data_IF_658301253188
#
_entry.id   IF_658301253188
#
_cell.length_a   1.000
_cell.length_b   1.000
_cell.length_c   1.000
_cell.angle_alpha   90.00
_cell.angle_beta   90.00
_cell.angle_gamma   90.00
#
_symmetry.space_group_name_H-M   'P 1'
#
loop_
_entity.id
_entity.type
_entity.pdbx_description
1 polymer ?
#
# COMPACT_ATOMS: atom_id res chain seq x y z
N UNK A 1 -9.87 9.38 21.85
CA UNK A 1 -8.70 9.88 21.78
C UNK A 1 -8.99 10.23 20.14
N UNK A 2 -8.87 11.26 19.50
CA UNK A 2 -8.48 11.08 18.07
C UNK A 2 -7.43 10.34 17.58
N UNK A 3 -7.28 9.73 16.60
CA UNK A 3 -5.84 8.42 16.31
C UNK A 3 -5.22 10.12 15.52
N UNK A 4 -4.06 9.42 16.18
CA UNK A 4 -3.36 10.69 14.95
C UNK A 4 -3.11 10.22 13.39
N UNK A 5 -3.27 11.41 12.52
CA UNK A 5 -3.46 10.73 11.26
C UNK A 5 -2.26 11.21 10.90
N UNK A 6 -1.67 10.11 9.98
CA UNK A 6 -0.65 10.92 8.57
C UNK A 6 -0.80 10.17 7.57
N UNK A 7 0.24 10.84 6.49
CA UNK A 7 -0.14 10.85 5.18
C UNK A 7 1.65 10.71 4.35
N UNK A 8 1.75 9.51 3.80
CA UNK A 8 2.85 9.60 3.04
C UNK A 8 2.31 9.42 1.18
N UNK A 9 2.81 10.52 0.36
CA UNK A 9 2.10 10.74 -0.68
C UNK A 9 3.41 10.64 -2.10
N UNK A 10 3.41 9.52 -2.78
CA UNK A 10 4.39 9.59 -3.43
C UNK A 10 4.02 9.79 -5.13
N UNK A 11 4.31 10.65 -6.35
CA UNK A 11 4.21 11.44 -7.45
C UNK A 11 5.33 10.92 -8.33
N UNK A 12 5.80 9.90 -9.41
CA UNK A 12 6.32 9.80 -10.14
C UNK A 12 6.35 9.95 -11.63
N UNK A 13 6.84 11.06 -12.12
CA UNK A 13 6.79 11.36 -13.29
C UNK A 13 7.70 11.17 -14.35
N UNK A 14 9.35 11.09 -13.66
CA UNK A 14 10.39 10.31 -14.41
C UNK A 14 10.96 10.98 -15.31
N UNK A 15 10.57 12.28 -15.33
CA UNK A 15 10.76 13.73 -16.04
C UNK A 15 12.24 13.44 -16.72
N UNK A 16 12.25 13.37 -18.16
CA UNK A 16 13.38 13.48 -19.57
C UNK A 16 13.97 12.24 -19.06
N UNK A 17 13.34 11.09 -18.41
CA UNK A 17 13.65 9.53 -19.50
C UNK A 17 12.84 9.64 -20.52
N UNK A 18 12.67 7.92 -21.14
CA UNK A 18 11.91 7.33 -21.97
C UNK A 18 10.58 6.83 -21.40
N UNK A 19 10.53 6.84 -19.89
CA UNK A 19 9.32 6.52 -19.41
C UNK A 19 8.42 7.48 -19.02
N UNK A 20 8.69 9.08 -18.90
CA UNK A 20 7.77 9.86 -18.68
C UNK A 20 6.66 9.98 -18.67
N UNK A 21 5.70 10.46 -17.15
CA UNK A 21 4.48 10.54 -17.04
C UNK A 21 4.40 12.32 -16.98
N UNK A 22 3.06 12.55 -16.78
CA UNK A 22 2.81 14.21 -16.95
C UNK A 22 1.88 14.36 -16.23
N UNK A 23 1.07 13.42 -15.19
CA UNK A 23 -0.08 13.34 -14.20
C UNK A 23 0.56 13.32 -12.90
N UNK A 24 1.68 12.27 -12.74
CA UNK A 24 1.39 11.97 -10.88
C UNK A 24 1.98 13.03 -10.28
N UNK A 25 2.47 14.33 -10.16
CA UNK A 25 2.81 15.63 -9.05
C UNK A 25 1.49 15.94 -9.03
N UNK A 26 0.25 16.06 -10.00
CA UNK A 26 -0.77 17.12 -9.96
C UNK A 26 -1.94 15.92 -9.07
N UNK A 27 -1.74 14.70 -8.86
CA UNK A 27 -2.57 13.77 -8.96
C UNK A 27 -2.14 13.56 -7.02
N UNK A 28 -0.77 14.15 -6.83
CA UNK A 28 -0.45 13.82 -5.38
C UNK A 28 -1.20 15.18 -4.64
N UNK A 29 -0.76 16.24 -5.38
CA UNK A 29 -1.67 17.66 -5.08
C UNK A 29 -3.18 17.74 -4.67
N UNK A 30 -3.84 16.80 -5.67
CA UNK A 30 -5.09 16.92 -5.78
C UNK A 30 -5.69 15.70 -4.17
N UNK A 31 -4.54 14.52 -3.72
CA UNK A 31 -5.06 14.27 -2.53
C UNK A 31 -4.46 14.80 -1.48
N UNK A 32 -3.90 15.70 -1.58
CA UNK A 32 -2.74 16.33 -0.51
C UNK A 32 -4.27 17.27 0.55
N UNK A 33 -4.84 17.94 -0.69
CA UNK A 33 -5.88 18.81 -0.41
C UNK A 33 -7.21 18.09 -0.08
N UNK A 34 -7.59 17.12 -1.03
CA UNK A 34 -8.55 16.55 -0.28
C UNK A 34 -8.06 16.07 0.93
N UNK A 35 -6.86 15.71 1.49
CA UNK A 35 -6.68 14.89 3.05
C UNK A 35 -7.08 15.95 4.10
N UNK A 36 -6.84 17.67 3.33
CA UNK A 36 -6.49 18.55 4.33
C UNK A 36 -8.06 18.56 4.68
N UNK A 37 -9.56 18.04 3.60
CA UNK A 37 -10.52 18.74 4.18
C UNK A 37 -10.75 17.11 5.29
N UNK A 38 -10.33 16.19 5.05
CA UNK A 38 -10.61 14.89 6.17
C UNK A 38 -9.79 15.08 7.18
N UNK A 39 -9.02 16.16 7.61
CA UNK A 39 -8.12 16.22 8.79
C UNK A 39 -6.99 15.97 8.80
N UNK A 40 -6.61 15.39 7.98
CA UNK A 40 -4.94 15.27 7.52
C UNK A 40 -4.61 16.73 7.56
N UNK A 41 -3.39 16.38 8.83
CA UNK A 41 -2.51 18.12 8.91
C UNK A 41 -1.25 18.03 7.59
N UNK A 42 -1.30 18.87 6.99
CA UNK A 42 -0.05 19.33 6.16
C UNK A 42 1.53 19.50 7.18
N UNK A 43 1.59 19.12 8.32
CA UNK A 43 3.12 19.49 8.95
C UNK A 43 4.02 18.35 8.51
N UNK A 44 4.67 18.50 8.38
CA UNK A 44 6.14 17.60 8.03
C UNK A 44 6.18 16.60 9.10
N UNK A 45 5.70 16.64 10.02
CA UNK A 45 5.36 14.91 11.42
C UNK A 45 4.19 14.53 10.87
N UNK A 46 3.10 14.72 10.01
CA UNK A 46 1.60 14.25 9.65
C UNK A 46 1.84 13.73 8.01
N UNK A 47 3.26 14.64 7.44
CA UNK A 47 2.86 14.40 6.08
C UNK A 47 4.11 14.45 5.46
N UNK A 48 3.90 13.34 4.84
CA UNK A 48 5.30 13.30 3.86
C UNK A 48 4.78 12.91 2.17
N UNK A 49 6.15 14.10 2.02
CA UNK A 49 5.30 14.09 -0.29
C UNK A 49 7.09 13.54 -0.78
N UNK A 50 6.93 12.92 -1.81
CA UNK A 50 7.77 12.23 -2.69
C UNK A 50 7.92 12.95 -4.00
N UNK A 51 8.56 13.51 -4.68
CA UNK A 51 8.56 13.74 -6.22
C UNK A 51 9.31 13.95 -6.86
N UNK A 52 9.61 13.37 -8.05
CA UNK A 52 10.68 13.17 -8.71
C UNK A 52 11.41 14.99 -9.26
N UNK A 53 10.56 15.95 -8.69
CA UNK A 53 10.65 17.80 -9.09
C UNK A 53 11.53 17.98 -7.90
N UNK A 54 11.20 17.21 -6.68
CA UNK A 54 12.11 17.72 -5.59
C UNK A 54 13.15 16.72 -5.29
N UNK A 55 14.19 17.50 -4.71
CA UNK A 55 15.52 16.93 -4.48
C UNK A 55 15.80 16.71 -2.59
N UNK A 56 16.84 15.46 -2.71
CA UNK A 56 17.53 15.46 -1.17
C UNK A 56 16.71 13.98 -1.04
N UNK A 57 15.95 14.43 0.40
CA UNK A 57 15.24 13.64 1.19
C UNK A 57 13.76 13.41 -0.19
N UNK A 58 13.49 13.66 -0.36
CA UNK A 58 11.46 14.01 -0.80
C UNK A 58 11.89 13.77 -2.35
N UNK A 59 13.45 13.09 -2.97
CA UNK A 59 13.07 12.55 -4.68
C UNK A 59 12.39 10.91 -4.27
N UNK A 60 11.73 10.42 -5.00
CA UNK A 60 11.84 9.10 -5.17
C UNK A 60 12.36 8.00 -5.62
N UNK A 61 13.39 8.42 -4.98
CA UNK A 61 14.42 6.94 -4.87
C UNK A 61 13.67 5.49 -4.59
N UNK A 62 13.85 4.41 -4.74
CA UNK A 62 13.71 3.34 -3.73
C UNK A 62 13.75 3.32 -2.53
N UNK A 63 15.24 3.75 -1.86
CA UNK A 63 15.89 3.51 -0.78
C UNK A 63 14.62 5.37 0.16
N UNK A 64 14.42 5.84 -0.75
CA UNK A 64 13.61 7.20 -0.03
C UNK A 64 12.14 6.68 0.32
N UNK A 65 11.69 6.32 -0.55
CA UNK A 65 10.02 5.48 -0.51
C UNK A 65 10.13 4.66 0.31
N UNK A 66 10.96 3.30 0.87
CA UNK A 66 11.21 2.50 1.67
C UNK A 66 11.28 3.10 2.77
N UNK A 67 11.94 3.95 2.90
CA UNK A 67 12.23 4.91 4.51
C UNK A 67 10.86 6.00 4.89
N UNK A 68 10.73 6.80 3.82
CA UNK A 68 9.10 7.23 4.20
C UNK A 68 8.05 6.47 4.65
N UNK A 69 7.87 5.15 4.11
CA UNK A 69 6.69 3.65 4.25
C UNK A 69 7.43 3.29 5.39
N UNK A 70 8.47 3.01 6.30
CA UNK A 70 8.81 2.68 7.51
C UNK A 70 8.51 4.05 8.49
N UNK A 71 8.74 4.92 7.83
CA UNK A 71 8.36 6.31 8.55
C UNK A 71 7.04 6.27 8.81
N UNK A 72 5.79 6.01 7.98
CA UNK A 72 4.50 6.34 7.61
C UNK A 72 3.74 5.62 8.95
N UNK A 73 4.46 3.86 8.75
CA UNK A 73 3.43 2.72 10.05
C UNK A 73 4.56 2.83 11.08
N UNK A 74 5.40 3.95 11.63
CA UNK A 74 6.46 3.75 12.79
C UNK A 74 5.27 4.10 14.09
N UNK A 75 4.73 4.01 14.32
CA UNK A 75 4.19 4.51 15.52
C UNK A 75 2.84 4.00 15.83
N UNK A 76 1.84 3.43 16.92
CA UNK A 76 0.94 2.40 17.46
C UNK A 76 -0.52 3.64 17.24
N UNK A 77 -1.42 3.65 16.98
CA UNK A 77 -2.61 4.41 17.47
C UNK A 77 -3.00 5.51 16.19
N UNK A 78 -2.17 5.27 14.91
CA UNK A 78 -2.11 6.47 14.04
C UNK A 78 -3.52 5.38 13.18
N UNK A 79 -3.95 6.90 12.34
CA UNK A 79 -4.52 6.46 11.05
C UNK A 79 -3.72 6.83 9.80
N UNK A 80 -3.20 6.00 8.93
CA UNK A 80 -2.18 6.15 7.91
C UNK A 80 -2.78 6.33 6.76
N UNK A 81 -2.31 7.00 5.33
CA UNK A 81 -3.05 7.35 4.43
C UNK A 81 -1.77 7.16 3.38
N UNK A 82 -1.60 5.92 2.50
CA UNK A 82 -0.80 6.09 1.30
C UNK A 82 -1.33 6.33 0.04
N UNK A 83 -0.81 7.26 -0.91
CA UNK A 83 -0.81 7.26 -2.37
C UNK A 83 0.38 7.29 -3.07
N UNK A 84 0.26 6.27 -4.09
CA UNK A 84 1.63 6.31 -4.85
C UNK A 84 0.81 6.41 -6.31
N UNK A 85 1.38 7.05 -7.70
CA UNK A 85 0.95 7.54 -8.20
C UNK A 85 2.10 7.80 -9.59
N UNK A 86 2.49 6.76 -10.09
CA UNK A 86 3.47 6.33 -10.79
C UNK A 86 3.32 5.16 -11.84
N UNK A 87 4.65 4.66 -12.71
CA UNK A 87 4.49 3.61 -12.88
C UNK A 87 4.34 1.98 -11.99
N UNK A 88 3.92 1.35 -12.60
CA UNK A 88 3.61 -0.18 -11.63
C UNK A 88 4.12 -0.74 -13.08
N UNK A 89 4.61 -2.63 -12.47
CA UNK A 89 5.54 -3.72 -13.33
C UNK A 89 5.16 -4.80 -12.70
N UNK A 90 5.70 -5.65 -13.22
CA UNK A 90 5.69 -6.90 -12.56
C UNK A 90 6.79 -7.64 -12.57
N UNK A 91 7.63 -8.22 -11.98
CA UNK A 91 8.73 -8.85 -11.59
C UNK A 91 8.28 -10.43 -11.65
N UNK A 92 9.51 -11.55 -12.04
CA UNK A 92 9.56 -12.86 -11.56
C UNK A 92 9.78 -12.87 -10.05
N UNK A 93 8.89 -13.68 -9.54
CA UNK A 93 9.19 -14.37 -8.30
C UNK A 93 10.52 -14.97 -8.21
N UNK A 94 11.30 -14.65 -7.00
CA UNK A 94 12.90 -14.93 -7.32
C UNK A 94 12.70 -16.38 -6.36
N UNK A 95 11.34 -16.21 -5.67
CA UNK A 95 11.65 -17.41 -4.65
C UNK A 95 11.11 -18.72 -5.08
N UNK A 96 10.41 -18.52 -6.04
CA UNK A 96 9.68 -19.18 -7.06
C UNK A 96 8.32 -20.33 -6.22
N UNK A 97 7.59 -19.95 -4.95
CA UNK A 97 6.96 -20.16 -4.59
C UNK A 97 5.50 -19.94 -5.02
N UNK A 98 5.51 -18.64 -5.25
CA UNK A 98 3.79 -18.02 -5.99
C UNK A 98 3.96 -19.12 -6.61
N UNK A 99 2.18 -19.38 -7.14
CA UNK A 99 1.18 -19.81 -7.46
C UNK A 99 1.50 -19.12 -9.20
N UNK A 100 1.30 -18.07 -9.28
CA UNK A 100 1.62 -16.80 -10.47
C UNK A 100 3.07 -16.68 -11.13
N UNK A 101 3.66 -17.11 -10.14
CA UNK A 101 5.46 -17.00 -10.43
C UNK A 101 5.83 -15.42 -10.77
N UNK A 102 4.86 -14.56 -10.24
CA UNK A 102 5.18 -13.02 -10.51
C UNK A 102 4.63 -12.36 -9.29
N UNK A 103 5.68 -11.08 -9.21
CA UNK A 103 5.12 -10.60 -8.40
C UNK A 103 4.77 -8.42 -8.82
N UNK A 104 3.98 -8.21 -8.27
CA UNK A 104 3.22 -6.69 -9.29
C UNK A 104 4.04 -6.12 -7.94
N UNK A 105 4.75 -4.73 -8.75
CA UNK A 105 5.60 -3.68 -8.14
C UNK A 105 4.86 -2.53 -8.26
N UNK A 106 5.56 -1.52 -7.86
CA UNK A 106 5.85 -0.13 -8.16
C UNK A 106 7.17 0.32 -8.27
N UNK A 107 7.26 1.81 -9.34
CA UNK A 107 8.70 1.62 -9.88
C UNK A 107 9.24 3.21 -9.36
N UNK A 108 9.80 2.99 -7.99
CA UNK A 108 10.92 4.55 -8.00
C UNK A 108 11.67 4.64 -8.95
N UNK A 109 11.84 6.45 -9.05
CA UNK A 109 12.43 6.87 -10.38
C UNK A 109 14.01 6.76 -10.42
N UNK A 110 14.59 5.52 -9.64
CA UNK A 110 15.83 4.91 -9.88
C UNK A 110 15.92 3.60 -10.28
N UNK A 111 14.53 2.97 -10.80
CA UNK A 111 13.98 2.01 -11.46
C UNK A 111 15.07 1.23 -11.82
N UNK A 112 15.63 1.80 -12.60
CA UNK A 112 16.57 0.90 -14.01
C UNK A 112 17.92 0.93 -13.66
N UNK A 113 18.12 1.61 -12.60
CA UNK A 113 19.68 1.21 -11.43
C UNK A 113 19.81 0.32 -10.41
N UNK A 114 18.22 0.53 -9.73
CA UNK A 114 17.94 -0.65 -8.51
C UNK A 114 16.79 -1.45 -8.39
N UNK A 115 16.19 -1.54 -9.72
CA UNK A 115 14.94 -2.73 -9.56
C UNK A 115 13.92 -1.89 -8.81
N UNK A 116 12.63 -2.32 -8.78
CA UNK A 116 11.15 -2.02 -8.92
C UNK A 116 10.94 -2.28 -7.23
N UNK A 117 9.92 -2.06 -6.81
CA UNK A 117 9.80 -2.15 -5.11
C UNK A 117 8.78 -3.49 -5.27
N UNK A 118 8.83 -4.54 -5.54
CA UNK A 118 7.77 -5.57 -5.43
C UNK A 118 6.54 -6.01 -4.12
N UNK A 119 5.41 -6.43 -4.48
CA UNK A 119 4.68 -6.53 -3.93
C UNK A 119 4.92 -7.17 -1.99
N UNK A 120 5.87 -8.13 -2.17
CA UNK A 120 6.35 -9.11 -1.00
C UNK A 120 7.08 -7.28 0.01
N UNK A 121 7.77 -6.66 -0.82
CA UNK A 121 8.53 -5.86 0.04
C UNK A 121 7.49 -4.60 0.76
N UNK A 122 6.68 -4.35 -0.09
CA UNK A 122 5.22 -3.61 0.31
C UNK A 122 4.53 -3.69 0.95
N UNK A 123 3.81 -5.52 1.23
CA UNK A 123 3.57 -5.91 2.13
C UNK A 123 4.49 -6.20 3.35
N UNK A 124 5.75 -6.23 3.37
CA UNK A 124 6.84 -6.41 4.36
C UNK A 124 6.76 -4.99 4.97
N UNK A 125 6.78 -3.96 4.61
CA UNK A 125 6.70 -2.47 4.93
C UNK A 125 5.84 -1.96 5.36
N UNK A 126 4.43 -2.01 4.91
CA UNK A 126 3.25 -1.30 5.11
C UNK A 126 2.26 -2.22 5.80
N UNK A 127 2.13 -3.34 5.78
CA UNK A 127 1.13 -4.22 6.36
C UNK A 127 1.97 -4.60 7.94
N UNK A 128 3.16 -5.28 7.17
CA UNK A 128 3.69 -6.57 8.67
C UNK A 128 4.48 -5.89 9.67
N UNK A 129 4.84 -4.74 9.32
CA UNK A 129 5.59 -3.55 10.44
C UNK A 129 4.60 -3.02 10.76
N UNK A 130 3.01 -2.88 10.38
CA UNK A 130 2.18 -1.68 10.57
C UNK A 130 1.82 -1.83 12.53
N UNK A 131 2.43 -1.11 13.44
CA UNK A 131 1.68 -1.50 15.04
C UNK A 131 0.31 -1.57 15.51
N UNK A 132 -0.15 -2.45 16.55
CA UNK A 132 -1.40 -2.64 16.79
C UNK A 132 -1.92 -1.42 17.08
N UNK A 133 -3.66 -1.52 16.73
CA UNK A 133 -4.57 -0.53 17.05
C UNK A 133 -3.94 0.72 15.52
N UNK A 134 -3.67 0.48 14.73
CA UNK A 134 -3.40 1.45 13.60
C UNK A 134 -4.04 0.77 12.30
N UNK A 135 -4.38 1.76 11.61
CA UNK A 135 -5.00 1.64 10.34
C UNK A 135 -4.50 2.78 9.01
N UNK A 136 -4.29 1.44 8.12
CA UNK A 136 -3.96 2.18 6.72
C UNK A 136 -4.68 2.31 5.85
N UNK A 137 -4.91 3.06 5.02
CA UNK A 137 -5.94 3.57 3.83
C UNK A 137 -4.69 3.42 2.54
N UNK A 138 -4.81 2.43 1.48
CA UNK A 138 -3.80 3.02 0.32
C UNK A 138 -4.75 3.28 -0.91
N UNK A 139 -4.19 3.76 -1.50
CA UNK A 139 -4.58 4.29 -3.28
C UNK A 139 -3.55 4.37 -3.73
N UNK A 140 -3.50 3.23 -4.90
CA UNK A 140 -2.32 2.99 -5.81
C UNK A 140 -2.94 3.29 -6.95
N UNK A 141 -2.37 4.29 -7.62
CA UNK A 141 -2.66 4.83 -9.12
C UNK A 141 -1.95 4.10 -10.29
N UNK A 142 -1.36 2.94 -10.61
CA UNK A 142 -0.45 2.55 -11.36
C UNK A 142 -0.98 1.28 -11.73
N UNK A 143 -0.75 0.71 -12.95
CA UNK A 143 -0.69 -0.82 -13.68
C UNK A 143 0.17 -1.81 -12.39
N UNK A 144 -0.87 -2.67 -12.74
CA UNK A 144 -0.39 -4.13 -11.55
C UNK A 144 -0.28 -3.91 -10.32
N UNK A 145 -1.83 -3.46 -10.30
CA UNK A 145 -1.29 -3.08 -8.33
C UNK A 145 -2.65 -3.46 -7.66
N UNK A 146 -3.32 -4.67 -7.89
CA UNK A 146 -4.75 -5.67 -7.89
C UNK A 146 -4.20 -6.59 -6.38
N UNK A 147 -2.69 -6.91 -6.63
CA UNK A 147 -2.40 -7.76 -5.24
C UNK A 147 -1.03 -7.00 -4.88
N UNK A 148 -0.41 -5.69 -4.97
CA UNK A 148 0.46 -4.63 -4.69
C UNK A 148 0.52 -4.72 -3.35
N UNK A 149 -0.15 -4.84 -1.88
CA UNK A 149 0.00 -4.68 -0.65
C UNK A 149 -0.80 -6.65 -0.50
N UNK A 150 -1.12 -7.57 -1.28
CA UNK A 150 -1.31 -9.04 -1.16
C UNK A 150 -2.29 -9.10 0.22
N UNK A 151 -3.17 -8.45 0.15
CA UNK A 151 -4.54 -8.34 1.10
C UNK A 151 -5.30 -10.11 1.04
N UNK A 152 -5.40 -10.53 2.12
CA UNK A 152 -6.60 -11.68 1.59
C UNK A 152 -8.08 -11.68 0.96
N UNK A 153 -8.82 -10.21 0.85
CA UNK A 153 -9.74 -10.09 0.79
C UNK A 153 -9.90 -9.23 -0.58
N UNK A 154 -9.99 -9.44 -1.72
CA UNK A 154 -9.88 -8.75 -2.80
C UNK A 154 -11.61 -8.76 -3.72
N UNK A 155 -12.19 -7.71 -3.86
CA UNK A 155 -13.27 -7.23 -3.98
C UNK A 155 -13.43 -6.73 -5.30
N UNK A 156 -14.29 -6.74 -6.64
CA UNK A 156 -14.61 -6.23 -7.91
C UNK A 156 -15.87 -5.85 -8.09
N UNK A 157 -16.18 -4.63 -8.74
CA UNK A 157 -18.06 -5.01 -9.37
C UNK A 157 -17.57 -5.17 -10.75
N UNK A 158 -18.86 -5.79 -11.03
CA UNK A 158 -18.87 -6.03 -12.68
C UNK A 158 -19.86 -5.12 -13.44
N UNK A 159 -20.07 -5.12 -14.75
CA UNK A 159 -20.82 -3.77 -15.39
C UNK A 159 -21.95 -4.04 -14.99
N UNK A 160 -22.55 -4.35 -14.02
CA UNK A 160 -23.97 -4.44 -13.95
C UNK A 160 -24.13 -3.70 -12.39
N UNK A 161 -22.74 -3.57 -11.67
CA UNK A 161 -22.99 -3.14 -10.23
C UNK A 161 -22.56 -3.89 -9.30
N UNK A 162 -22.86 -5.34 -9.55
CA UNK A 162 -22.69 -6.49 -8.37
C UNK A 162 -21.33 -6.93 -8.16
N UNK A 163 -20.70 -7.17 -6.86
CA UNK A 163 -19.37 -7.01 -6.19
C UNK A 163 -19.42 -8.82 -5.88
N UNK A 164 -18.44 -8.65 -6.53
CA UNK A 164 -17.64 -10.25 -6.55
C UNK A 164 -16.24 -10.43 -5.36
N UNK A 165 -16.13 -11.00 -4.30
CA UNK A 165 -14.99 -11.80 -4.34
C UNK A 165 -14.25 -12.10 -4.73
N UNK A 166 -12.97 -12.03 -5.28
CA UNK A 166 -11.77 -12.53 -6.20
C UNK A 166 -10.86 -13.84 -4.98
N UNK A 167 -10.46 -15.01 -5.40
CA UNK A 167 -10.00 -15.80 -4.51
C UNK A 167 -8.72 -15.28 -4.80
N UNK A 168 -8.25 -14.46 -3.86
CA UNK A 168 -6.92 -14.05 -3.13
C UNK A 168 -6.44 -14.44 -2.59
N UNK A 169 -7.28 -15.56 -1.53
CA UNK A 169 -7.16 -15.48 0.14
C UNK A 169 -5.70 -16.02 0.14
N UNK A 170 -5.34 -17.24 -0.83
CA UNK A 170 -4.02 -18.18 -0.95
C UNK A 170 -3.05 -17.32 -0.57
N UNK A 171 -3.18 -16.19 -1.48
CA UNK A 171 -1.78 -15.85 -2.09
C UNK A 171 -1.38 -14.27 -0.90
N UNK A 172 -2.23 -13.61 -0.48
CA UNK A 172 -2.50 -12.93 0.61
C UNK A 172 -2.16 -13.73 1.92
N UNK A 173 -2.20 -15.00 2.55
CA UNK A 173 -2.35 -15.70 3.83
C UNK A 173 -0.90 -16.97 4.10
N UNK A 174 -0.49 -16.63 2.85
CA UNK A 174 0.99 -17.32 2.40
C UNK A 174 1.95 -16.15 3.24
N UNK A 175 1.80 -15.23 2.55
CA UNK A 175 2.60 -13.76 3.42
C UNK A 175 2.54 -13.62 4.65
N UNK A 176 0.83 -13.24 4.98
CA UNK A 176 1.08 -13.20 6.34
C UNK A 176 1.62 -14.92 7.26
N UNK A 177 1.69 -15.80 6.60
CA UNK A 177 1.93 -16.90 7.55
C UNK A 177 3.79 -16.98 7.36
N UNK A 178 4.46 -15.95 6.31
CA UNK A 178 5.61 -16.17 6.59
C UNK A 178 6.69 -14.91 7.18
N UNK A 179 5.52 -13.91 7.51
CA UNK A 179 5.94 -12.50 8.36
C UNK A 179 5.53 -13.28 9.59
N UNK A 180 4.71 -14.02 10.33
CA UNK A 180 4.62 -14.68 11.51
C UNK A 180 5.67 -15.55 11.56
N UNK A 181 6.29 -16.08 11.11
CA UNK A 181 7.54 -16.60 10.78
C UNK A 181 8.71 -16.29 11.17
N UNK A 182 8.91 -15.02 10.43
CA UNK A 182 9.85 -14.15 10.61
C UNK A 182 9.90 -13.15 12.36
N UNK A 183 8.54 -12.92 12.43
CA UNK A 183 8.31 -12.51 13.89
C UNK A 183 8.69 -12.93 14.92
N UNK A 184 8.56 -14.72 14.83
CA UNK A 184 8.41 -15.36 15.56
C UNK A 184 10.27 -16.44 15.89
N UNK A 185 10.90 -16.28 14.39
CA UNK A 185 11.83 -16.08 14.18
C UNK A 185 13.25 -15.37 14.53
N UNK A 186 13.52 -15.37 15.90
CA UNK A 186 14.64 -14.16 16.39
C UNK A 186 15.44 -13.59 15.55
N UNK A 187 15.74 -12.81 15.25
CA UNK A 187 16.77 -11.67 14.24
C UNK A 187 18.42 -11.83 14.87
N UNK A 188 19.00 -12.93 13.91
CA UNK A 188 20.43 -12.60 14.00
C UNK A 188 21.18 -12.02 13.01
N UNK A 189 21.48 -10.59 13.49
CA UNK A 189 21.98 -9.84 12.62
C UNK A 189 23.62 -9.96 13.03
N UNK A 190 24.40 -10.53 12.06
CA UNK A 190 25.43 -10.87 11.77
C UNK A 190 25.98 -10.18 10.33
N UNK A 191 25.95 -8.47 10.30
CA UNK A 191 26.85 -8.15 9.69
C UNK A 191 26.70 -6.19 9.79
N UNK A 192 26.37 -5.74 10.71
CA UNK A 192 26.92 -3.98 10.51
C UNK A 192 28.29 -3.59 10.56
N UNK A 193 29.04 -3.01 9.65
CA UNK A 193 29.53 -1.92 9.64
C UNK A 193 29.54 -0.54 8.76
N UNK A 194 28.84 0.08 8.98
CA UNK A 194 29.15 1.32 8.42
C UNK A 194 27.63 2.33 8.76
N UNK A 195 27.40 2.58 9.64
CA UNK A 195 26.31 3.27 10.39
C UNK A 195 26.14 4.15 11.34
N UNK A 196 27.45 5.47 11.48
CA UNK A 196 27.93 6.32 12.41
C UNK A 196 26.80 7.30 12.30
N UNK A 197 25.80 7.95 11.35
CA UNK A 197 25.01 8.95 11.27
C UNK A 197 23.34 8.66 11.64
N UNK A 198 23.08 7.53 11.75
CA UNK A 198 21.65 6.95 11.99
C UNK A 198 21.21 6.88 13.76
N UNK A 199 22.43 7.24 14.49
CA UNK A 199 21.68 6.59 15.82
C UNK A 199 21.56 7.92 16.60
N UNK A 200 20.57 8.60 17.28
CA UNK A 200 20.43 9.84 17.76
C UNK A 200 18.84 9.65 18.36
N UNK A 201 18.28 8.68 17.13
CA UNK A 201 16.57 8.85 17.28
C UNK A 201 15.80 7.49 17.55
N UNK A 202 16.44 6.51 17.15
CA UNK A 202 15.80 4.97 17.03
C UNK A 202 16.27 3.96 18.05
N UNK A 203 17.03 4.98 19.45
CA UNK A 203 17.60 3.87 20.86
C UNK A 203 16.40 3.89 21.58
N UNK A 204 15.24 4.34 21.91
CA UNK A 204 14.17 4.42 22.63
C UNK A 204 13.20 3.11 22.83
N UNK A 205 12.93 3.22 21.21
CA UNK A 205 11.95 1.92 20.79
C UNK A 205 12.43 0.50 21.09
N UNK A 206 13.90 0.29 20.62
CA UNK A 206 14.45 -0.93 20.43
C UNK A 206 15.11 -1.89 21.63
N UNK A 207 15.28 -0.59 23.17
CA UNK A 207 14.90 -1.15 24.31
C UNK A 207 13.76 -1.94 24.92
N UNK A 208 12.68 -1.66 24.33
CA UNK A 208 10.88 -2.21 25.34
C UNK A 208 11.16 -3.38 24.48
N UNK A 209 11.43 -4.28 24.11
CA UNK A 209 11.37 -5.72 23.36
C UNK A 209 12.13 -6.21 23.78
N UNK A 210 13.50 -6.36 24.85
CA UNK A 210 14.18 -7.23 25.31
C UNK A 210 13.42 -8.10 26.71
N UNK A 211 12.08 -7.94 27.19
CA UNK A 211 11.41 -8.45 28.05
C UNK A 211 10.44 -9.13 27.88
N UNK A 212 9.90 -9.49 26.53
CA UNK A 212 8.81 -10.67 26.53
C UNK A 212 9.41 -12.26 26.18
N UNK A 213 10.53 -12.83 26.52
CA UNK A 213 10.73 -14.07 26.13
C UNK A 213 10.51 -15.41 27.70
N UNK A 214 8.77 -15.78 27.45
CA UNK A 214 8.67 -17.12 27.89
C UNK A 214 7.94 -17.81 27.03
N UNK A 215 8.27 -19.18 27.09
CA UNK A 215 8.12 -19.90 26.11
C UNK A 215 6.36 -20.41 26.09
N UNK A 216 5.89 -20.87 24.88
CA UNK A 216 4.18 -21.99 24.64
C UNK A 216 4.46 -22.25 22.81
N UNK A 217 4.58 -23.78 23.45
CA UNK A 217 4.18 -24.21 21.73
C UNK A 217 3.10 -24.52 21.66
N UNK A 218 2.17 -24.26 20.77
CA UNK A 218 0.79 -24.49 19.75
C UNK A 218 0.81 -24.34 18.57
N UNK A 219 1.17 -24.93 17.39
CA UNK A 219 -0.22 -26.20 17.19
C UNK A 219 -0.68 -24.69 15.72
N UNK A 220 -0.04 -25.43 14.36
CA UNK A 220 -0.28 -24.76 13.38
C UNK A 220 -1.96 -24.94 13.07
N UNK A 221 -2.49 -24.08 12.74
CA UNK A 221 -3.51 -24.01 11.83
C UNK A 221 -4.22 -22.50 11.39
N UNK A 222 -4.55 -22.39 10.52
CA UNK A 222 -5.19 -21.28 9.53
C UNK A 222 -5.55 -20.47 10.53
N UNK A 223 -6.55 -20.59 11.80
CA UNK A 223 -7.64 -19.74 12.39
C UNK A 223 -6.45 -18.77 13.33
N UNK A 224 -5.05 -19.04 13.64
CA UNK A 224 -4.15 -18.40 14.31
C UNK A 224 -3.93 -17.33 13.30
N UNK A 225 -3.63 -17.09 12.78
CA UNK A 225 -2.87 -15.73 11.58
C UNK A 225 -3.92 -14.66 11.62
N UNK A 226 -5.25 -15.10 11.25
CA UNK A 226 -6.47 -14.43 11.18
C UNK A 226 -6.63 -13.67 12.75
N UNK A 227 -6.56 -14.44 13.73
CA UNK A 227 -6.70 -14.13 15.13
C UNK A 227 -5.93 -13.48 15.67
N UNK A 228 -4.65 -13.39 15.12
CA UNK A 228 -3.74 -12.22 15.19
C UNK A 228 -3.62 -11.09 15.17
N UNK A 229 -4.18 -11.25 13.63
CA UNK A 229 -4.09 -9.73 12.77
C UNK A 229 -5.51 -8.77 13.79
N UNK A 230 -6.36 -9.83 13.76
CA UNK A 230 -7.61 -9.75 14.49
C UNK A 230 -7.41 -8.51 15.99
N UNK A 231 -6.52 -9.82 16.87
CA UNK A 231 -6.25 -9.30 18.11
C UNK A 231 -5.25 -8.06 18.49
N UNK A 232 -5.05 -7.49 16.87
CA UNK A 232 -3.79 -6.22 16.72
C UNK A 232 -4.65 -5.47 16.22
N UNK A 233 -5.52 -5.55 16.01
CA UNK A 233 -6.99 -4.32 15.62
C UNK A 233 -6.45 -3.72 14.77
N UNK A 234 -5.63 -3.88 13.47
CA UNK A 234 -5.15 -3.82 12.37
C UNK A 234 -5.92 -3.70 11.66
N UNK A 235 -6.35 -2.45 10.50
CA UNK A 235 -6.92 -2.70 9.23
C UNK A 235 -6.55 -2.03 8.31
N UNK A 236 -6.07 -2.87 7.16
CA UNK A 236 -5.63 -2.22 5.72
C UNK A 236 -6.71 -2.63 4.92
N UNK A 237 -6.91 -1.21 4.36
CA UNK A 237 -7.39 -1.16 2.85
C UNK A 237 -6.91 -0.38 1.61
N UNK A 238 -7.07 -0.80 0.61
CA UNK A 238 -6.57 -0.52 -0.19
C UNK A 238 -7.76 -0.13 -1.57
N UNK A 239 -7.82 1.39 -2.24
CA UNK A 239 -8.12 0.85 -4.08
C UNK A 239 -7.41 0.99 -4.55
N UNK A 240 -7.27 0.11 -5.67
CA UNK A 240 -6.25 0.03 -6.95
C UNK A 240 -6.89 -0.12 -8.18
N UNK A 241 -6.36 0.39 -9.53
CA UNK A 241 -7.29 0.21 -10.81
C UNK A 241 -6.02 -1.04 -11.44
N UNK A 242 -7.30 -2.19 -11.99
CA UNK A 242 -6.76 -3.30 -12.70
C UNK A 242 -7.44 -2.89 -14.25
N UNK A 243 -6.55 -3.50 -14.99
CA UNK A 243 -7.24 -3.93 -16.17
C UNK A 243 -7.93 -5.12 -16.73
N UNK A 244 -8.44 -5.11 -17.52
CA UNK A 244 -9.12 -7.14 -18.00
C UNK A 244 -7.91 -8.11 -18.67
N UNK A 245 -7.14 -6.92 -19.38
CA UNK A 245 -6.82 -7.85 -20.32
C UNK A 245 -4.86 -8.19 -20.16
N UNK A 246 -4.83 -7.97 -18.68
CA UNK A 246 -3.39 -7.69 -18.36
C UNK A 246 -2.75 -9.11 -18.42
N UNK A 247 -2.02 -9.38 -19.97
CA UNK A 247 -1.08 -10.97 -20.08
C UNK A 247 -0.08 -11.02 -19.29
N UNK A 248 0.32 -11.39 -18.35
CA UNK A 248 1.75 -11.84 -17.78
C UNK A 248 2.84 -12.52 -18.41
N UNK A 249 3.81 -11.31 -19.33
CA UNK A 249 4.60 -12.20 -19.83
C UNK A 249 6.21 -10.90 -19.85
N UNK A 250 6.69 -11.48 -19.00
CA UNK A 250 8.33 -10.40 -19.45
C UNK A 250 8.06 -9.31 -18.21
N UNK A 251 8.88 -8.86 -17.67
CA UNK A 251 9.07 -7.35 -16.58
C UNK A 251 9.09 -6.06 -17.82
N UNK A 252 7.47 -5.74 -17.68
CA UNK A 252 6.81 -5.09 -18.43
C UNK A 252 6.38 -3.67 -17.64
N UNK A 253 6.90 -2.38 -17.78
CA UNK A 253 6.83 -1.19 -17.31
C UNK A 253 4.85 -0.90 -18.38
N UNK A 254 4.13 -0.86 -17.12
CA UNK A 254 2.66 -0.88 -18.33
C UNK A 254 2.18 0.64 -18.32
N UNK A 255 1.98 1.39 -19.26
CA UNK A 255 2.03 2.56 -20.26
C UNK A 255 0.10 2.63 -20.19
N UNK A 256 -0.02 3.98 -19.42
CA UNK A 256 -1.12 4.92 -20.72
C UNK A 256 -2.79 4.62 -18.82
N UNK A 257 -2.95 5.87 -18.38
CA UNK A 257 -3.57 6.65 -17.83
C UNK A 257 -3.59 6.92 -16.19
N UNK A 258 -2.55 7.42 -16.17
CA UNK A 258 -2.06 7.85 -14.26
C UNK A 258 -2.30 8.57 -14.07
N UNK A 259 -3.55 8.40 -12.67
CA UNK A 259 -4.68 9.19 -12.13
C UNK A 259 -6.22 9.23 -12.09
N UNK A 260 -6.48 8.12 -12.75
CA UNK A 260 -7.86 7.89 -13.34
C UNK A 260 -8.45 6.92 -12.17
N UNK A 261 -7.79 6.80 -11.50
CA UNK A 261 -8.31 5.63 -10.02
C UNK A 261 -8.54 6.84 -8.98
N UNK A 262 -7.07 7.84 -8.33
CA UNK A 262 -7.31 8.79 -7.75
C UNK A 262 -8.48 9.72 -8.50
N UNK A 263 -8.30 10.11 -9.18
CA UNK A 263 -9.16 11.26 -10.01
C UNK A 263 -10.56 10.88 -9.63
N UNK A 264 -11.28 9.44 -10.16
CA UNK A 264 -12.29 9.08 -9.59
C UNK A 264 -12.78 8.84 -8.37
N UNK A 265 -12.33 8.30 -7.69
CA UNK A 265 -12.22 8.25 -6.22
C UNK A 265 -12.55 9.81 -5.97
N UNK A 266 -11.57 11.05 -5.89
CA UNK A 266 -11.55 12.22 -5.63
C UNK A 266 -13.17 12.43 -5.98
N UNK A 267 -14.04 12.55 -7.04
CA UNK A 267 -14.71 12.48 -7.65
C UNK A 267 -16.00 12.05 -6.91
N UNK A 268 -15.80 10.89 -6.76
CA UNK A 268 -17.23 10.43 -5.17
C UNK A 268 -17.25 11.08 -4.08
N UNK A 269 -15.75 11.14 -3.75
CA UNK A 269 -15.99 12.27 -2.07
C UNK A 269 -16.51 13.10 -2.59
N UNK A 270 -16.18 14.22 -3.41
CA UNK A 270 -16.62 15.19 -3.98
C UNK A 270 -18.56 15.32 -3.76
N UNK A 271 -19.20 14.41 -4.43
CA UNK A 271 -20.21 14.15 -4.54
C UNK A 271 -20.84 13.45 -3.14
N UNK A 272 -20.20 12.13 -2.56
CA UNK A 272 -20.72 11.80 -1.47
C UNK A 272 -20.02 11.91 -0.25
N UNK A 273 -20.40 12.90 0.88
CA UNK A 273 -19.49 13.46 2.10
C UNK A 273 -19.29 12.00 2.47
N UNK A 274 -19.77 10.64 2.67
CA UNK A 274 -19.84 10.19 4.25
C UNK A 274 -20.37 8.59 3.41
N UNK A 275 -19.60 8.23 2.18
CA UNK A 275 -19.96 6.74 1.09
C UNK A 275 -19.63 5.40 2.01
N UNK A 276 -20.28 4.31 1.72
CA UNK A 276 -19.78 3.21 2.40
C UNK A 276 -18.23 2.57 1.54
N UNK A 277 -17.80 1.58 2.12
CA UNK A 277 -16.80 0.75 0.77
C UNK A 277 -17.47 0.36 0.39
N UNK A 278 -18.67 -0.14 0.10
CA UNK A 278 -19.28 -0.79 -1.22
C UNK A 278 -19.97 0.50 -2.16
N UNK A 279 -20.50 1.57 -1.87
CA UNK A 279 -20.89 2.60 -2.52
C UNK A 279 -19.55 3.55 -2.80
N UNK A 280 -18.55 3.07 -2.67
CA UNK A 280 -17.51 3.98 -3.08
C UNK A 280 -16.91 3.42 -4.48
N UNK A 281 -16.53 1.98 -3.81
CA UNK A 281 -16.48 1.25 -5.13
C UNK A 281 -17.18 1.02 -6.50
N UNK A 282 -18.39 1.27 -6.79
CA UNK A 282 -19.70 0.82 -7.10
C UNK A 282 -19.48 2.34 -7.99
N UNK A 283 -19.30 3.26 -7.22
CA UNK A 283 -19.73 4.99 -7.80
C UNK A 283 -18.11 5.51 -8.38
N UNK A 284 -16.99 4.58 -8.09
CA UNK A 284 -15.60 4.86 -8.36
C UNK A 284 -15.90 4.33 -10.23
N UNK A 285 -16.01 3.01 -10.12
CA UNK A 285 -16.45 2.08 -11.18
C UNK A 285 -17.72 2.73 -12.28
N UNK A 286 -18.48 3.87 -12.04
CA UNK A 286 -19.14 4.05 -12.51
C UNK A 286 -18.84 5.44 -13.11
N UNK A 287 -17.66 5.84 -12.30
CA UNK A 287 -17.22 7.58 -12.88
C UNK A 287 -16.30 7.19 -13.84
N UNK A 288 -15.33 6.29 -13.53
CA UNK A 288 -14.33 5.64 -14.55
C UNK A 288 -15.02 5.26 -16.12
N UNK A 289 -16.09 4.34 -15.56
CA UNK A 289 -16.64 4.03 -17.05
C UNK A 289 -17.07 5.09 -18.03
N UNK A 290 -17.74 6.43 -16.95
CA UNK A 290 -18.56 7.33 -17.86
C UNK A 290 -17.79 8.24 -18.67
N UNK A 291 -16.35 8.22 -18.02
CA UNK A 291 -15.52 8.64 -18.41
C UNK A 291 -14.27 8.15 -18.92
N UNK A 292 -14.85 6.90 -19.67
CA UNK A 292 -13.79 6.39 -20.98
C UNK A 292 -13.09 5.38 -20.13
N UNK A 293 -12.51 5.28 -19.06
CA UNK A 293 -11.35 5.00 -18.22
C UNK A 293 -11.93 3.11 -18.75
N UNK A 294 -10.63 2.75 -18.80
CA UNK A 294 -10.93 0.70 -19.42
C UNK A 294 -10.89 0.31 -17.76
N UNK A 295 -10.09 1.11 -17.03
CA UNK A 295 -10.12 0.39 -15.68
C UNK A 295 -10.89 0.28 -14.52
N UNK A 296 -11.01 -0.79 -13.74
CA UNK A 296 -11.69 -1.49 -12.69
C UNK A 296 -11.38 -1.69 -11.57
N UNK A 297 -11.97 -0.23 -11.07
CA UNK A 297 -11.59 -0.46 -9.47
C UNK A 297 -11.65 -1.58 -8.57
N UNK A 298 -10.59 -1.85 -7.90
CA UNK A 298 -10.61 -3.17 -7.13
C UNK A 298 -10.48 -2.70 -5.53
N UNK A 299 -11.07 -3.32 -4.46
CA UNK A 299 -10.92 -3.11 -2.96
C UNK A 299 -10.46 -4.30 -2.64
N UNK A 300 -8.97 -4.16 -1.90
CA UNK A 300 -8.58 -5.05 -1.22
C UNK A 300 -8.49 -4.54 0.10
N UNK A 301 -8.68 -5.53 1.47
CA UNK A 301 -8.88 -5.73 2.63
C UNK A 301 -8.17 -6.54 3.56
N UNK A 302 -7.28 -6.10 4.48
CA UNK A 302 -6.61 -7.23 5.29
C UNK A 302 -7.56 -7.81 5.97
N UNK A 303 -8.50 -7.44 6.37
CA UNK A 303 -9.92 -8.49 7.23
C UNK A 303 -11.26 -8.23 6.69
N UNK A 304 -12.19 -9.65 6.90
CA UNK A 304 -13.52 -9.46 6.52
C UNK A 304 -14.33 -8.72 7.23
N UNK A 305 -14.65 -7.52 6.53
CA UNK A 305 -15.48 -6.60 7.01
C UNK A 305 -16.96 -6.69 5.97
N UNK A 306 -17.87 -5.91 6.58
CA UNK A 306 -19.03 -5.61 6.44
C UNK A 306 -18.68 -3.82 5.22
N UNK A 307 -19.02 -4.44 3.85
CA UNK A 307 -18.75 -3.17 3.35
C UNK A 307 -19.90 -2.05 2.50
N UNK A 308 -20.72 -2.40 3.38
CA UNK A 308 -22.19 -1.13 3.83
C UNK A 308 -21.48 -0.49 5.25
N UNK A 309 -20.54 -0.69 5.53
CA UNK A 309 -20.19 0.58 6.86
C UNK A 309 -19.44 1.65 6.21
N UNK A 310 -19.20 3.11 6.80
CA UNK A 310 -18.85 3.82 6.37
C UNK A 310 -17.14 4.03 5.51
N UNK A 311 -17.06 4.57 4.55
CA UNK A 311 -15.06 4.67 4.20
C UNK A 311 -14.65 5.19 5.57
N UNK A 312 -13.70 4.94 5.86
CA UNK A 312 -13.03 5.27 7.38
C UNK A 312 -11.78 6.10 6.62
N UNK A 313 -11.32 6.98 6.75
CA UNK A 313 -10.43 7.96 6.86
C UNK A 313 -9.57 8.86 7.62
#
# INVERSE_FOLDING_TARGET
MEMRKKSLLIGVNYTGSDHQLNGCHRDVENIAEFLSYRGYSSDPRSQVILRDDLGGMYYPSGHNILAAIDWLVSEPGTCNFFHYSGHGGQVRDPTGQRPSGILDTICPVDFEERGQIDSDTLHQHLVSRMPPNSTLFAILDCCHSGSALELPYVYKTDDEGNVSLIDNIREGMHLMTEASDLLSGGFSFNKMAEAQDLYAGATSFFRSFKHMGEEQQAGLGEDADSAMYQQEHKMVTMFSGCRDDQTSADASIGGVNEGAMSWAFLQVMRRYPNPSFLQTLHETRLCLRQSNYEQVPQLSVGLQMDLERPLTL
#
